data_IF_626815764698
#
_entry.id   IF_626815764698
#
_cell.length_a   1.000
_cell.length_b   1.000
_cell.length_c   1.000
_cell.angle_alpha   90.00
_cell.angle_beta   90.00
_cell.angle_gamma   90.00
#
_symmetry.space_group_name_H-M   'P 1'
#
loop_
_entity.id
_entity.type
_entity.pdbx_description
1 polymer ?
#
# COMPACT_ATOMS: atom_id res chain seq x y z
N UNK A 1 4.45 -61.76 24.94
CA UNK A 1 3.92 -60.27 24.13
C UNK A 1 4.86 -59.83 23.87
N UNK A 2 4.97 -59.27 22.45
CA UNK A 2 5.82 -58.53 22.07
C UNK A 2 5.78 -57.15 22.67
N UNK A 3 7.06 -56.92 22.66
CA UNK A 3 7.17 -55.00 23.35
C UNK A 3 7.07 -54.14 22.16
N UNK A 4 6.23 -53.48 22.01
CA UNK A 4 6.03 -52.04 21.56
C UNK A 4 5.92 -50.37 22.28
N UNK A 5 6.08 -49.86 21.33
CA UNK A 5 5.92 -48.81 22.23
C UNK A 5 7.38 -48.46 23.07
N UNK A 6 6.65 -46.85 23.58
CA UNK A 6 8.13 -46.53 24.72
C UNK A 6 7.85 -47.21 26.09
N UNK A 7 9.69 -48.10 26.26
CA UNK A 7 9.68 -48.61 27.43
C UNK A 7 10.20 -47.61 28.54
N UNK A 8 10.06 -48.45 30.00
CA UNK A 8 10.56 -47.16 30.55
C UNK A 8 11.66 -48.20 31.66
N UNK A 9 12.84 -47.56 30.71
CA UNK A 9 14.50 -48.21 31.22
C UNK A 9 15.16 -47.02 31.36
N UNK A 10 15.95 -47.37 32.35
CA UNK A 10 16.65 -46.25 33.07
C UNK A 10 17.74 -45.53 32.59
N UNK A 11 18.50 -46.29 30.99
CA UNK A 11 19.67 -45.48 30.25
C UNK A 11 19.12 -44.81 29.10
N UNK A 12 17.96 -44.06 28.86
CA UNK A 12 17.46 -43.11 27.82
C UNK A 12 16.11 -44.02 27.13
N UNK A 13 15.49 -43.16 26.33
CA UNK A 13 14.00 -43.53 25.64
C UNK A 13 14.44 -44.38 24.34
N UNK A 14 13.94 -45.10 24.43
CA UNK A 14 14.18 -46.38 23.28
C UNK A 14 12.23 -46.12 22.73
N UNK A 15 12.30 -46.49 21.74
CA UNK A 15 10.77 -47.06 20.84
C UNK A 15 10.94 -48.01 19.92
N UNK A 16 9.82 -49.31 20.24
CA UNK A 16 9.68 -50.21 19.21
C UNK A 16 8.46 -50.43 18.78
N UNK A 17 8.82 -50.13 17.24
CA UNK A 17 7.59 -50.66 16.63
C UNK A 17 6.74 -51.38 16.30
N UNK A 18 5.66 -51.74 15.96
CA UNK A 18 4.69 -52.49 16.06
C UNK A 18 4.87 -54.64 15.70
N UNK A 19 6.02 -54.44 15.09
CA UNK A 19 6.86 -55.55 15.09
C UNK A 19 7.77 -55.60 16.36
N UNK A 20 7.86 -54.82 17.22
CA UNK A 20 8.89 -55.10 18.36
C UNK A 20 10.27 -54.68 18.06
N UNK A 21 10.28 -53.90 17.36
CA UNK A 21 12.10 -53.78 16.28
C UNK A 21 12.21 -52.66 17.19
N UNK A 22 13.45 -52.34 18.14
CA UNK A 22 13.73 -51.18 18.35
C UNK A 22 14.45 -50.02 16.99
N UNK A 23 13.91 -48.97 16.85
CA UNK A 23 14.49 -48.20 16.28
C UNK A 23 15.80 -47.70 16.34
N UNK A 24 16.13 -47.95 14.99
CA UNK A 24 17.88 -47.18 15.48
C UNK A 24 18.08 -46.59 14.10
N UNK A 25 19.21 -45.48 14.14
CA UNK A 25 19.65 -44.99 13.50
C UNK A 25 18.52 -44.39 12.15
N UNK A 26 17.50 -44.04 12.68
CA UNK A 26 16.51 -43.21 11.71
C UNK A 26 15.53 -42.07 12.76
N UNK A 27 15.54 -41.28 11.82
CA UNK A 27 13.88 -40.31 12.16
C UNK A 27 12.94 -40.94 12.02
N UNK A 28 11.53 -40.94 13.14
CA UNK A 28 10.35 -41.08 13.32
C UNK A 28 9.30 -39.99 13.88
N UNK A 29 8.09 -40.36 12.95
CA UNK A 29 7.15 -39.41 13.99
C UNK A 29 5.99 -40.44 14.73
N UNK A 30 6.12 -40.26 15.64
CA UNK A 30 4.98 -40.70 16.88
C UNK A 30 4.61 -39.68 17.78
N UNK A 31 3.02 -40.08 17.77
CA UNK A 31 2.33 -38.97 18.48
C UNK A 31 2.24 -37.37 18.22
N UNK A 32 2.75 -37.06 16.43
CA UNK A 32 3.10 -35.73 15.67
C UNK A 32 4.31 -35.66 16.44
N UNK A 33 4.97 -35.59 16.69
CA UNK A 33 6.57 -35.41 17.08
C UNK A 33 7.13 -36.39 16.16
N UNK A 34 8.47 -35.21 15.84
CA UNK A 34 9.58 -36.27 14.84
C UNK A 34 10.27 -36.15 16.08
N UNK A 35 11.29 -37.48 16.00
CA UNK A 35 12.19 -38.16 16.91
C UNK A 35 13.32 -38.28 16.46
N UNK A 36 14.63 -38.35 16.72
CA UNK A 36 15.26 -39.27 16.12
C UNK A 36 16.11 -40.55 16.57
N UNK A 37 16.28 -41.65 16.77
CA UNK A 37 17.23 -42.39 17.04
C UNK A 37 18.35 -43.41 16.77
N UNK A 38 19.60 -43.07 17.48
CA UNK A 38 20.64 -43.30 17.56
C UNK A 38 20.58 -44.52 17.40
N UNK A 39 22.35 -44.48 16.50
CA UNK A 39 22.49 -45.97 16.05
C UNK A 39 22.15 -47.19 17.27
N UNK A 40 22.62 -46.96 18.30
CA UNK A 40 22.33 -47.63 19.85
C UNK A 40 21.05 -47.64 20.06
N UNK A 41 20.28 -46.99 19.37
CA UNK A 41 18.48 -47.01 19.47
C UNK A 41 18.13 -45.97 20.22
N UNK A 42 19.02 -45.09 21.19
CA UNK A 42 18.75 -44.37 21.69
C UNK A 42 18.38 -43.37 21.38
N UNK A 43 17.17 -42.31 21.98
CA UNK A 43 16.19 -41.20 21.63
C UNK A 43 17.24 -40.06 21.51
N UNK A 44 17.49 -39.05 20.32
CA UNK A 44 18.65 -37.86 20.93
C UNK A 44 17.36 -37.09 21.65
N UNK A 45 18.20 -36.63 22.94
CA UNK A 45 17.10 -35.19 23.37
C UNK A 45 18.52 -34.27 23.32
N UNK A 46 18.28 -33.22 23.94
CA UNK A 46 18.82 -31.57 24.30
C UNK A 46 19.91 -31.83 23.57
N UNK A 47 19.76 -32.04 22.22
CA UNK A 47 21.03 -32.24 21.32
C UNK A 47 21.11 -32.04 19.78
N UNK A 48 22.09 -31.69 18.94
CA UNK A 48 22.44 -31.56 17.89
C UNK A 48 22.49 -32.54 16.25
N UNK A 49 21.60 -32.50 15.28
CA UNK A 49 21.96 -33.67 14.95
C UNK A 49 22.70 -33.06 13.43
N UNK A 50 23.49 -33.34 12.53
CA UNK A 50 23.22 -33.11 11.46
C UNK A 50 23.65 -34.10 10.18
N UNK A 51 22.51 -33.46 9.58
CA UNK A 51 22.46 -34.80 8.48
C UNK A 51 21.89 -34.08 7.23
N UNK A 52 22.76 -34.33 5.76
CA UNK A 52 22.70 -33.47 4.65
C UNK A 52 23.74 -32.27 4.54
N UNK A 53 24.55 -31.86 5.58
CA UNK A 53 25.27 -30.73 5.73
C UNK A 53 23.96 -29.49 6.08
N UNK A 54 22.78 -29.86 7.11
CA UNK A 54 21.63 -29.26 7.90
C UNK A 54 22.11 -29.20 9.25
N UNK A 55 21.69 -29.06 10.03
CA UNK A 55 22.23 -28.83 12.12
C UNK A 55 20.32 -29.26 12.10
N UNK A 56 19.82 -29.91 12.76
CA UNK A 56 18.77 -30.25 13.14
C UNK A 56 18.69 -30.26 15.07
N UNK A 57 17.96 -29.55 15.90
CA UNK A 57 17.91 -30.17 17.53
C UNK A 57 16.88 -30.38 18.01
N UNK A 58 17.30 -31.48 18.52
CA UNK A 58 16.11 -32.14 19.35
C UNK A 58 15.70 -31.75 21.15
N UNK A 59 14.65 -31.44 21.64
CA UNK A 59 14.32 -30.55 22.65
C UNK A 59 14.42 -31.86 24.20
N UNK A 60 14.47 -31.73 25.12
CA UNK A 60 14.74 -32.30 26.41
C UNK A 60 13.93 -33.56 26.10
N UNK A 61 12.10 -33.31 25.69
CA UNK A 61 11.48 -34.53 25.26
C UNK A 61 12.28 -35.48 24.28
N UNK A 62 13.16 -35.13 23.51
CA UNK A 62 13.39 -35.81 22.02
C UNK A 62 12.72 -34.80 20.94
N UNK A 63 11.91 -33.91 20.92
CA UNK A 63 11.02 -33.83 19.82
C UNK A 63 11.97 -32.70 18.91
N UNK A 64 12.01 -32.90 17.59
CA UNK A 64 12.77 -32.11 16.47
C UNK A 64 11.37 -30.66 16.62
N UNK A 65 12.76 -29.72 16.91
CA UNK A 65 11.96 -28.32 16.74
C UNK A 65 11.97 -27.60 15.66
N UNK A 66 10.98 -27.64 15.61
CA UNK A 66 10.52 -26.80 14.11
C UNK A 66 9.89 -25.40 14.19
N UNK A 67 10.17 -24.56 13.45
CA UNK A 67 9.97 -23.11 13.16
C UNK A 67 9.55 -22.00 13.97
N UNK A 68 10.76 -22.29 15.34
CA UNK A 68 11.16 -21.79 16.26
C UNK A 68 12.33 -21.04 16.60
N UNK A 69 12.57 -20.18 17.32
CA UNK A 69 13.56 -19.30 17.82
C UNK A 69 13.58 -19.97 19.04
N UNK A 70 14.90 -20.52 19.29
CA UNK A 70 15.96 -20.57 20.92
C UNK A 70 16.95 -20.62 21.13
N UNK A 71 17.19 -20.59 22.53
CA UNK A 71 18.49 -20.20 23.04
C UNK A 71 19.38 -21.60 23.64
N UNK A 72 20.51 -22.02 23.14
CA UNK A 72 21.21 -23.34 23.64
C UNK A 72 22.29 -22.50 23.70
N UNK A 73 23.16 -22.84 25.22
CA UNK A 73 24.62 -22.57 25.15
C UNK A 73 24.67 -21.21 25.39
N UNK A 74 23.87 -20.52 25.53
CA UNK A 74 24.54 -19.19 25.50
C UNK A 74 23.84 -18.24 24.09
N UNK A 75 23.72 -18.68 23.02
CA UNK A 75 23.55 -18.73 21.37
C UNK A 75 21.57 -18.23 21.09
N UNK A 76 21.08 -17.70 20.57
CA UNK A 76 20.12 -17.71 19.69
C UNK A 76 20.25 -18.04 18.21
N UNK A 77 19.52 -19.49 18.38
CA UNK A 77 19.42 -20.00 17.07
C UNK A 77 18.02 -19.65 16.46
N UNK A 78 17.69 -20.16 14.80
CA UNK A 78 16.04 -20.41 14.58
C UNK A 78 16.56 -21.48 13.66
N UNK A 79 15.07 -22.29 13.83
CA UNK A 79 15.07 -23.71 13.00
C UNK A 79 13.95 -23.19 12.56
N UNK A 80 14.02 -23.63 10.92
CA UNK A 80 13.07 -23.50 10.20
C UNK A 80 12.01 -24.39 10.45
N UNK A 81 10.55 -24.49 9.18
CA UNK A 81 9.60 -25.24 9.17
C UNK A 81 9.97 -26.83 9.12
N UNK A 82 10.94 -27.17 8.87
CA UNK A 82 11.56 -28.62 8.20
C UNK A 82 12.56 -29.07 9.59
N UNK A 83 12.60 -27.63 10.44
CA UNK A 83 14.01 -28.03 11.29
C UNK A 83 15.35 -27.80 11.34
N UNK A 84 15.60 -27.18 10.03
CA UNK A 84 16.87 -26.96 9.40
C UNK A 84 17.13 -25.46 10.54
N UNK A 85 18.59 -25.69 10.60
CA UNK A 85 19.07 -24.36 11.18
C UNK A 85 19.41 -23.16 10.69
N UNK A 86 18.87 -22.29 10.82
CA UNK A 86 19.73 -20.82 9.78
C UNK A 86 20.71 -20.80 10.08
N UNK A 87 21.50 -20.70 8.90
CA UNK A 87 23.29 -20.71 8.90
C UNK A 87 23.47 -19.63 7.53
N UNK A 88 24.03 -18.73 7.58
CA UNK A 88 25.17 -17.51 6.53
C UNK A 88 23.94 -17.20 6.28
N UNK A 89 22.54 -16.57 6.77
CA UNK A 89 21.04 -16.16 6.06
C UNK A 89 20.75 -15.17 7.04
N UNK A 90 19.96 -14.55 6.32
CA UNK A 90 18.63 -13.58 6.70
C UNK A 90 17.26 -14.08 7.03
N UNK A 91 16.74 -13.93 8.11
CA UNK A 91 15.33 -13.71 8.49
C UNK A 91 14.64 -12.88 8.60
N UNK A 92 13.75 -12.70 7.88
CA UNK A 92 12.69 -11.49 8.36
C UNK A 92 11.73 -12.28 9.45
N UNK A 93 11.43 -11.22 10.36
CA UNK A 93 10.18 -10.96 11.26
C UNK A 93 9.55 -10.13 11.43
N UNK A 94 8.15 -9.61 10.82
CA UNK A 94 7.53 -8.27 10.49
C UNK A 94 8.58 -7.44 9.99
N UNK A 95 8.73 -6.37 10.24
CA UNK A 95 9.48 -5.59 9.69
C UNK A 95 10.48 -5.76 9.94
N UNK A 96 11.33 -6.37 10.78
CA UNK A 96 12.62 -6.21 11.17
C UNK A 96 13.38 -7.45 10.45
N UNK A 97 14.78 -7.26 10.01
CA UNK A 97 15.74 -8.36 9.47
C UNK A 97 16.94 -8.93 10.49
N UNK A 98 16.63 -9.84 10.73
CA UNK A 98 17.99 -10.38 11.63
C UNK A 98 18.83 -11.78 10.85
N UNK A 99 19.95 -11.44 11.06
CA UNK A 99 21.26 -12.49 10.28
C UNK A 99 21.69 -13.35 11.35
N UNK A 100 21.91 -15.23 11.09
CA UNK A 100 22.06 -15.85 11.75
C UNK A 100 23.34 -16.22 11.13
N UNK A 101 25.09 -15.77 11.81
CA UNK A 101 25.91 -16.51 11.05
C UNK A 101 26.67 -17.78 10.61
N UNK A 102 27.44 -18.35 10.32
CA UNK A 102 27.83 -19.64 9.90
C UNK A 102 27.59 -20.43 10.77
N UNK A 103 28.12 -20.04 11.96
CA UNK A 103 27.84 -20.89 13.43
C UNK A 103 25.93 -21.10 13.51
N UNK A 104 25.48 -20.43 12.73
CA UNK A 104 23.88 -20.21 13.11
C UNK A 104 23.57 -19.81 14.44
N UNK A 105 24.62 -18.92 14.81
CA UNK A 105 23.94 -17.99 16.16
C UNK A 105 23.40 -16.51 15.64
N UNK A 106 22.55 -16.02 16.16
CA UNK A 106 21.87 -14.61 15.99
C UNK A 106 23.22 -13.78 16.71
N UNK A 107 23.39 -12.75 15.04
CA UNK A 107 24.33 -11.62 15.01
C UNK A 107 23.41 -10.36 15.92
N UNK A 108 24.23 -10.31 17.16
CA UNK A 108 23.98 -9.28 18.27
C UNK A 108 24.83 -8.35 18.44
N UNK A 109 24.45 -6.65 18.13
CA UNK A 109 25.33 -5.66 18.89
C UNK A 109 26.72 -5.54 17.84
N UNK A 110 26.14 -5.96 16.78
CA UNK A 110 27.62 -6.04 15.90
C UNK A 110 27.38 -5.23 14.54
N UNK A 111 28.51 -5.01 14.62
CA UNK A 111 28.55 -3.66 12.88
C UNK A 111 29.33 -4.85 12.08
N UNK A 112 28.86 -5.08 10.79
CA UNK A 112 29.72 -5.84 9.92
C UNK A 112 29.34 -5.88 8.13
N UNK A 113 30.00 -6.20 7.74
CA UNK A 113 29.99 -6.62 6.20
C UNK A 113 29.03 -8.07 5.86
N UNK A 114 28.11 -7.88 5.42
CA UNK A 114 27.80 -9.39 4.95
C UNK A 114 27.52 -9.58 3.47
N UNK A 115 28.07 -10.49 1.99
CA UNK A 115 28.55 -9.90 0.69
C UNK A 115 29.06 -8.70 0.68
N UNK A 116 28.72 -7.24 0.03
CA UNK A 116 29.31 -6.23 -0.51
C UNK A 116 28.22 -5.11 0.44
N UNK A 117 27.25 -5.25 1.36
CA UNK A 117 26.59 -4.29 2.24
C UNK A 117 27.39 -4.31 3.45
N UNK A 118 27.16 -2.80 4.21
CA UNK A 118 27.23 -2.96 5.81
C UNK A 118 26.07 -3.15 6.38
N UNK A 119 25.84 -3.72 7.24
CA UNK A 119 24.85 -3.77 8.45
C UNK A 119 25.28 -3.62 9.57
N UNK A 120 24.45 -2.66 10.61
CA UNK A 120 24.66 -2.40 12.15
C UNK A 120 23.35 -3.61 12.36
N UNK A 121 23.55 -4.62 13.45
CA UNK A 121 22.71 -5.89 14.31
C UNK A 121 22.69 -4.96 15.93
N UNK A 122 21.77 -4.37 16.21
CA UNK A 122 20.89 -4.14 17.55
C UNK A 122 21.33 -4.81 18.75
N UNK A 123 21.17 -4.85 19.38
CA UNK A 123 21.25 -5.74 21.23
C UNK A 123 19.93 -7.03 20.70
N UNK A 124 19.04 -6.78 20.17
CA UNK A 124 17.92 -7.39 19.82
C UNK A 124 18.50 -8.43 18.70
N UNK A 125 19.00 -8.11 17.88
CA UNK A 125 19.53 -8.63 16.65
C UNK A 125 19.03 -8.04 15.55
N UNK A 126 17.69 -6.99 15.94
CA UNK A 126 17.60 -6.61 14.78
C UNK A 126 18.48 -5.50 13.90
N UNK A 127 18.29 -5.96 12.28
CA UNK A 127 19.17 -4.54 11.30
C UNK A 127 18.79 -2.90 11.78
N UNK A 128 20.16 -2.39 11.81
CA UNK A 128 19.36 -1.08 12.28
C UNK A 128 19.01 -0.57 10.71
N UNK A 129 17.70 0.82 10.78
CA UNK A 129 17.14 1.05 9.70
C UNK A 129 16.91 2.86 9.98
N UNK A 130 17.05 3.69 8.77
CA UNK A 130 16.85 4.73 8.87
C UNK A 130 18.04 5.48 9.12
N UNK A 131 18.64 6.73 9.66
CA UNK A 131 19.57 8.13 9.66
C UNK A 131 20.47 7.53 11.03
N UNK A 132 21.63 7.38 11.07
CA UNK A 132 22.89 7.33 11.93
C UNK A 132 23.74 8.32 11.59
N UNK A 133 24.13 9.09 12.52
CA UNK A 133 25.25 9.85 12.40
C UNK A 133 26.63 9.28 12.94
N UNK A 134 27.64 8.95 12.15
CA UNK A 134 28.91 8.96 12.42
C UNK A 134 30.24 9.69 11.93
N UNK A 135 30.81 10.39 13.04
CA UNK A 135 31.70 11.53 12.62
C UNK A 135 31.41 12.62 11.84
N UNK A 136 30.38 13.07 12.27
CA UNK A 136 30.09 14.32 11.96
C UNK A 136 29.16 13.68 10.25
N UNK A 137 28.83 12.79 10.11
CA UNK A 137 28.41 11.99 8.80
C UNK A 137 27.19 11.71 8.45
N UNK A 138 25.92 12.18 7.97
CA UNK A 138 24.60 11.14 8.04
C UNK A 138 24.68 9.66 7.21
N UNK A 139 24.61 8.95 7.52
CA UNK A 139 24.63 7.97 7.04
C UNK A 139 22.96 7.30 7.08
N UNK A 140 22.71 6.47 6.04
CA UNK A 140 21.24 6.15 5.31
C UNK A 140 21.38 4.25 5.68
N UNK A 141 20.60 3.39 6.93
CA UNK A 141 20.57 2.13 6.38
C UNK A 141 18.70 2.29 5.66
N UNK A 142 18.37 1.43 4.39
CA UNK A 142 17.47 1.12 3.91
C UNK A 142 16.32 0.29 4.69
N UNK A 143 15.03 0.14 4.41
CA UNK A 143 14.53 -0.90 5.08
C UNK A 143 14.71 -2.20 5.79
N UNK A 144 15.61 -2.87 4.53
CA UNK A 144 16.30 -3.93 4.34
C UNK A 144 17.34 -4.16 5.41
N UNK A 145 17.93 -3.12 6.12
CA UNK A 145 18.61 -2.78 7.21
C UNK A 145 19.98 -2.69 6.15
N UNK A 146 20.62 -2.75 5.35
CA UNK A 146 21.70 -2.05 4.75
C UNK A 146 21.98 -0.95 4.50
N UNK A 147 23.08 -0.39 4.42
CA UNK A 147 23.93 0.63 4.33
C UNK A 147 23.53 0.89 3.07
N UNK A 148 22.93 2.03 2.93
CA UNK A 148 22.31 2.79 1.53
C UNK A 148 23.08 3.48 0.69
N UNK A 149 23.32 2.85 -0.57
CA UNK A 149 24.45 3.66 -2.22
C UNK A 149 23.32 3.39 -2.93
N UNK A 150 23.32 4.24 -3.45
CA UNK A 150 22.06 4.72 -4.89
C UNK A 150 20.74 4.00 -4.31
N UNK A 151 20.26 4.31 -2.88
CA UNK A 151 19.01 3.92 -2.66
C UNK A 151 18.47 4.67 -1.57
N UNK A 152 17.13 4.23 -1.79
CA UNK A 152 16.39 5.04 -0.70
C UNK A 152 16.30 4.81 0.82
N UNK A 153 16.10 5.53 1.95
CA UNK A 153 16.23 5.24 3.59
C UNK A 153 14.83 5.77 3.75
N UNK A 154 14.32 5.18 4.39
CA UNK A 154 13.21 5.65 5.39
C UNK A 154 13.28 5.79 6.65
N UNK A 155 13.08 6.66 7.09
CA UNK A 155 13.48 7.10 8.69
C UNK A 155 12.26 7.56 9.33
N UNK A 156 11.31 7.14 10.22
CA UNK A 156 10.05 7.36 10.98
C UNK A 156 9.10 7.58 9.90
N UNK A 157 8.22 8.91 9.34
CA UNK A 157 7.21 9.41 7.94
C UNK A 157 7.99 9.39 6.75
N UNK A 158 9.51 10.07 6.90
CA UNK A 158 10.51 10.45 5.92
C UNK A 158 11.37 9.97 5.19
N UNK A 159 11.22 10.13 3.75
CA UNK A 159 12.04 9.60 2.80
C UNK A 159 13.37 10.02 2.25
N UNK A 160 14.81 9.70 2.18
CA UNK A 160 15.51 10.28 2.02
C UNK A 160 16.14 9.47 1.02
N UNK A 161 17.47 9.88 0.44
CA UNK A 161 18.20 9.34 -1.04
C UNK A 161 19.52 9.73 -0.65
N UNK A 162 19.98 8.92 -0.85
CA UNK A 162 21.54 8.36 -0.82
C UNK A 162 22.03 8.03 -2.39
N UNK A 163 22.95 8.79 -2.66
CA UNK A 163 23.81 8.63 -3.69
C UNK A 163 24.76 7.20 -3.60
N UNK A 164 25.59 7.10 -5.06
CA UNK A 164 26.23 5.83 -5.26
C UNK A 164 27.42 5.79 -4.05
N UNK A 165 27.79 7.06 -3.50
CA UNK A 165 29.14 7.29 -2.95
C UNK A 165 28.65 7.47 -1.75
N UNK A 166 27.13 6.88 -1.04
CA UNK A 166 26.62 7.13 0.28
C UNK A 166 26.47 8.34 0.98
N UNK A 167 26.23 9.23 0.14
CA UNK A 167 25.90 11.00 0.83
C UNK A 167 24.53 10.96 0.50
N UNK A 168 23.70 11.84 1.58
CA UNK A 168 22.15 11.74 1.34
C UNK A 168 22.19 13.16 0.45
N UNK A 169 21.41 12.99 -0.31
CA UNK A 169 20.74 14.19 -1.27
C UNK A 169 20.36 15.06 -1.06
N UNK A 170 20.54 16.56 -1.01
CA UNK A 170 19.97 17.54 -0.29
C UNK A 170 19.40 18.44 -1.68
N UNK A 171 18.38 19.31 -1.69
CA UNK A 171 17.83 20.10 -2.67
C UNK A 171 17.92 19.73 -4.09
N UNK A 172 17.49 18.13 -4.42
CA UNK A 172 18.25 17.32 -5.53
C UNK A 172 16.85 16.42 -5.80
N UNK A 173 16.90 16.89 -7.61
CA UNK A 173 15.96 15.86 -8.53
C UNK A 173 16.84 14.63 -8.60
N UNK A 174 15.69 13.73 -8.32
CA UNK A 174 15.89 12.89 -8.70
C UNK A 174 15.04 12.03 -9.96
N UNK A 175 15.60 11.01 -10.80
CA UNK A 175 14.15 10.38 -11.83
C UNK A 175 14.73 8.86 -11.42
N UNK A 176 13.52 8.39 -11.27
CA UNK A 176 13.33 6.43 -11.17
C UNK A 176 12.02 6.58 -11.68
N UNK A 177 12.12 4.91 -12.18
CA UNK A 177 11.01 4.60 -12.89
C UNK A 177 9.71 5.58 -13.57
N UNK A 178 10.96 6.15 -14.55
CA UNK A 178 10.24 7.48 -15.42
C UNK A 178 9.14 8.55 -14.65
N UNK A 179 9.45 8.63 -13.00
CA UNK A 179 9.08 9.59 -12.13
C UNK A 179 10.54 10.96 -11.75
N UNK A 180 9.69 12.02 -11.49
CA UNK A 180 10.80 12.81 -11.14
C UNK A 180 10.50 13.13 -9.72
N UNK A 181 11.61 13.18 -8.55
CA UNK A 181 11.22 13.32 -7.63
C UNK A 181 11.95 14.55 -6.63
N UNK A 182 11.61 14.88 -5.90
CA UNK A 182 12.55 16.25 -4.95
C UNK A 182 13.14 15.90 -3.54
N UNK A 183 13.80 15.60 -3.30
CA UNK A 183 14.58 16.19 -2.00
C UNK A 183 14.51 17.69 -1.94
N UNK A 184 14.43 17.56 -0.51
CA UNK A 184 14.50 18.96 0.43
C UNK A 184 15.85 19.35 0.57
N UNK A 185 16.15 20.61 0.96
CA UNK A 185 17.51 21.08 1.88
C UNK A 185 17.64 20.50 3.22
N UNK A 186 16.40 19.36 3.81
CA UNK A 186 16.57 18.88 5.18
C UNK A 186 16.88 17.51 4.67
N UNK A 187 17.28 17.10 2.82
CA UNK A 187 17.27 15.87 2.67
C UNK A 187 15.87 15.13 2.80
N UNK A 188 14.59 14.92 2.93
CA UNK A 188 13.50 14.68 3.20
C UNK A 188 12.98 14.90 1.35
N UNK A 189 12.16 13.94 1.07
CA UNK A 189 11.21 13.79 -0.31
C UNK A 189 9.88 14.62 -0.19
N UNK A 190 10.02 15.52 -0.34
CA UNK A 190 8.81 16.48 -0.72
C UNK A 190 7.64 15.76 -1.40
N UNK A 191 6.34 15.72 -0.70
CA UNK A 191 5.11 15.07 -0.60
C UNK A 191 4.02 15.66 -0.20
N UNK A 192 3.00 15.70 -1.40
CA UNK A 192 1.53 16.28 -1.17
C UNK A 192 1.50 18.00 -0.62
N UNK A 193 2.55 18.55 -1.64
CA UNK A 193 2.94 20.38 -1.53
C UNK A 193 3.25 20.56 -2.97
N UNK A 194 2.56 21.84 -2.74
CA UNK A 194 3.50 22.59 -3.88
C UNK A 194 4.64 23.39 -3.65
N UNK A 195 5.81 23.74 -3.66
CA UNK A 195 7.20 23.55 -3.53
C UNK A 195 7.46 24.83 -5.18
N UNK A 196 7.93 26.07 -4.83
CA UNK A 196 9.13 26.88 -5.47
C UNK A 196 10.49 26.68 -5.80
N UNK A 197 10.60 26.08 -7.18
CA UNK A 197 12.25 25.44 -7.26
C UNK A 197 12.81 26.22 -8.21
N UNK A 198 13.86 26.38 -8.31
CA UNK A 198 14.55 27.56 -9.19
C UNK A 198 13.60 28.33 -10.36
N UNK A 199 13.07 28.95 -9.30
CA UNK A 199 12.03 30.22 -10.10
C UNK A 199 10.44 29.60 -10.16
N UNK A 200 10.19 28.15 -9.88
CA UNK A 200 8.92 28.00 -10.66
C UNK A 200 8.07 26.77 -9.81
N UNK A 201 7.03 27.11 -9.78
CA UNK A 201 5.45 26.44 -8.68
C UNK A 201 5.79 24.43 -9.47
N UNK A 202 5.59 23.23 -8.46
CA UNK A 202 5.80 22.32 -8.73
C UNK A 202 4.71 22.11 -7.77
N UNK A 203 4.15 20.77 -7.98
CA UNK A 203 3.12 19.91 -6.92
C UNK A 203 3.79 18.85 -7.24
N UNK A 204 4.23 18.09 -6.00
CA UNK A 204 4.82 16.51 -5.51
C UNK A 204 3.58 15.87 -4.68
N UNK A 205 3.38 14.70 -5.21
CA UNK A 205 1.99 14.08 -5.05
C UNK A 205 2.36 13.60 -3.83
N UNK A 206 1.32 12.48 -3.45
CA UNK A 206 1.67 11.78 -2.48
C UNK A 206 2.38 10.76 -2.18
N UNK A 207 3.01 10.17 -2.92
CA UNK A 207 4.21 9.11 -3.76
C UNK A 207 5.36 9.94 -3.64
N UNK A 208 5.02 11.73 -3.36
CA UNK A 208 6.48 12.61 -3.77
C UNK A 208 6.73 12.31 -5.50
N UNK A 209 5.92 11.87 -6.28
CA UNK A 209 6.12 12.26 -8.00
C UNK A 209 5.77 13.29 -8.42
N UNK A 210 6.47 13.83 -9.39
CA UNK A 210 6.28 15.42 -9.87
C UNK A 210 5.27 15.38 -10.54
N UNK A 211 3.90 16.19 -10.50
CA UNK A 211 3.21 16.63 -11.01
C UNK A 211 2.99 16.71 -12.16
N UNK A 212 2.29 16.34 -13.18
CA UNK A 212 2.07 16.98 -14.69
C UNK A 212 0.83 16.92 -15.18
N UNK A 213 -0.02 17.71 -15.90
CA UNK A 213 -1.13 17.95 -16.12
C UNK A 213 -2.21 18.71 -15.11
N UNK A 214 -3.47 18.19 -15.65
CA UNK A 214 -4.23 19.01 -14.74
C UNK A 214 -4.19 18.57 -13.79
N UNK A 215 -4.62 19.63 -12.58
CA UNK A 215 -5.21 19.36 -11.05
C UNK A 215 -6.30 20.24 -10.60
N UNK A 216 -7.38 19.64 -9.93
CA UNK A 216 -8.44 20.11 -9.28
C UNK A 216 -7.58 20.86 -7.75
N UNK A 217 -7.78 21.67 -7.23
CA UNK A 217 -7.86 21.78 -5.77
C UNK A 217 -8.41 23.14 -5.35
N UNK A 218 -9.04 23.02 -4.58
CA UNK A 218 -10.07 24.54 -3.65
C UNK A 218 -10.76 24.95 -4.44
N UNK A 219 -11.46 24.44 -5.65
CA UNK A 219 -12.25 24.61 -6.80
C UNK A 219 -11.84 25.39 -7.55
N UNK A 220 -10.62 25.20 -8.10
CA UNK A 220 -9.63 25.49 -9.19
C UNK A 220 -9.46 24.71 -9.92
N UNK A 221 -9.24 25.03 -10.87
CA UNK A 221 -8.17 24.26 -12.19
C UNK A 221 -6.90 25.01 -12.06
N UNK A 222 -5.69 24.11 -12.32
CA UNK A 222 -4.39 24.23 -12.12
C UNK A 222 -3.86 23.39 -13.70
N UNK A 223 -2.84 24.03 -14.25
CA UNK A 223 -2.05 23.09 -15.23
C UNK A 223 -0.93 22.67 -15.05
N UNK A 224 -0.12 22.16 -15.27
CA UNK A 224 1.19 21.59 -14.77
C UNK A 224 1.92 20.99 -16.10
N UNK A 225 2.84 21.96 -16.57
CA UNK A 225 3.41 21.67 -18.26
C UNK A 225 3.81 19.69 -17.77
N UNK A 226 5.08 19.82 -19.31
CA UNK A 226 5.72 18.28 -18.63
C UNK A 226 6.41 18.66 -18.32
N UNK A 227 7.33 19.93 -18.11
CA UNK A 227 8.73 19.94 -16.99
C UNK A 227 7.66 19.66 -15.66
N UNK A 228 6.72 20.01 -14.76
CA UNK A 228 6.01 19.95 -13.82
C UNK A 228 5.75 21.42 -13.62
N UNK A 229 6.70 22.51 -14.86
CA UNK A 229 5.77 23.92 -13.87
C UNK A 229 4.49 24.17 -13.75
N UNK A 230 4.17 24.75 -13.13
CA UNK A 230 2.37 25.38 -12.74
C UNK A 230 2.48 26.45 -14.02
N UNK A 231 1.22 26.59 -15.02
CA UNK A 231 1.57 27.40 -16.02
C UNK A 231 0.79 28.90 -15.30
N UNK A 232 1.13 29.96 -15.29
CA UNK A 232 0.97 31.18 -14.63
C UNK A 232 1.06 32.30 -15.38
N UNK A 233 0.16 33.70 -15.22
CA UNK A 233 0.03 34.65 -15.74
C UNK A 233 0.17 34.70 -17.06
N UNK A 234 -0.07 33.29 -17.99
CA UNK A 234 -0.53 32.97 -19.49
C UNK A 234 -1.18 32.15 -20.14
N UNK A 235 -0.93 32.03 -21.32
CA UNK A 235 -1.92 30.92 -22.25
C UNK A 235 -0.75 29.39 -22.19
N UNK A 236 -1.53 28.55 -22.26
CA UNK A 236 -0.92 27.15 -23.12
C UNK A 236 -2.09 26.51 -23.97
N UNK A 237 -1.82 25.73 -25.08
CA UNK A 237 -2.52 25.78 -25.94
C UNK A 237 -2.48 23.88 -25.97
N UNK A 238 -3.59 23.39 -25.30
CA UNK A 238 -3.60 21.77 -24.89
C UNK A 238 -4.95 20.88 -26.15
N UNK A 239 -4.28 20.24 -26.88
CA UNK A 239 -5.19 19.40 -27.97
C UNK A 239 -5.92 20.57 -28.50
N UNK A 240 -5.22 21.45 -28.90
CA UNK A 240 -5.67 22.48 -30.21
C UNK A 240 -6.81 23.49 -29.08
N UNK A 241 -6.66 23.55 -27.88
CA UNK A 241 -7.33 24.76 -27.35
C UNK A 241 -6.53 25.16 -26.17
N UNK A 242 -6.86 26.80 -26.21
CA UNK A 242 -6.00 27.89 -25.71
C UNK A 242 -6.83 27.97 -24.45
N UNK A 243 -6.16 27.45 -23.13
CA UNK A 243 -6.61 27.72 -21.88
C UNK A 243 -5.38 29.33 -21.38
N UNK A 244 -6.46 30.00 -20.41
CA UNK A 244 -5.73 31.13 -20.13
C UNK A 244 -5.86 31.20 -18.37
N UNK A 245 -4.34 31.31 -17.55
CA UNK A 245 -4.37 31.54 -16.22
C UNK A 245 -3.94 32.30 -15.47
N UNK A 246 -4.45 32.88 -14.46
CA UNK A 246 -3.84 34.08 -13.66
C UNK A 246 -2.79 33.74 -12.99
N UNK A 247 -2.39 35.20 -12.65
CA UNK A 247 -1.14 35.30 -11.74
C UNK A 247 -1.11 34.08 -10.50
N UNK A 248 -2.08 33.44 -10.09
CA UNK A 248 -2.16 32.31 -9.56
C UNK A 248 -1.86 30.63 -9.79
N UNK A 249 -1.93 30.91 -11.33
CA UNK A 249 -2.03 29.81 -12.02
C UNK A 249 -3.44 28.59 -12.12
N UNK A 250 -4.82 29.77 -11.82
CA UNK A 250 -5.84 29.16 -12.00
C UNK A 250 -6.27 29.57 -13.06
N UNK A 251 -7.08 28.76 -13.43
CA UNK A 251 -7.70 28.87 -14.71
C UNK A 251 -8.75 29.58 -15.06
N UNK A 252 -8.68 31.05 -15.63
CA UNK A 252 -9.34 31.66 -15.82
C UNK A 252 -10.74 31.65 -16.31
N UNK A 253 -10.82 30.75 -17.36
CA UNK A 253 -12.20 30.58 -17.47
C UNK A 253 -12.46 28.84 -17.25
N UNK A 254 -11.92 28.09 -16.15
CA UNK A 254 -12.40 27.29 -15.80
C UNK A 254 -13.94 27.70 -15.29
N UNK A 255 -15.20 26.38 -15.66
CA UNK A 255 -16.23 26.49 -15.14
C UNK A 255 -16.47 26.26 -13.68
N UNK A 256 -16.47 27.52 -12.54
CA UNK A 256 -16.68 27.26 -11.66
C UNK A 256 -17.83 26.48 -10.85
N UNK A 257 -17.26 25.33 -9.33
CA UNK A 257 -18.77 24.98 -9.37
C UNK A 257 -19.92 26.08 -8.42
N UNK A 258 -20.59 26.93 -9.04
CA UNK A 258 -21.17 27.53 -8.55
C UNK A 258 -22.52 27.53 -7.08
N UNK A 259 -22.55 26.35 -7.40
CA UNK A 259 -23.76 25.39 -6.85
C UNK A 259 -23.59 23.69 -6.55
N UNK A 260 -24.37 23.50 -5.02
CA UNK A 260 -24.28 21.99 -5.09
C UNK A 260 -25.92 22.04 -4.63
N UNK A 261 -26.63 21.18 -4.76
CA UNK A 261 -27.93 20.87 -4.48
C UNK A 261 -28.59 19.10 -4.20
N UNK A 262 -28.57 18.52 -3.01
CA UNK A 262 -28.67 17.19 -3.09
C UNK A 262 -30.11 16.60 -3.17
N UNK A 263 -30.77 15.45 -3.02
CA UNK A 263 -31.94 15.00 -2.37
C UNK A 263 -31.47 13.75 -1.99
N UNK A 264 -32.27 13.22 -0.77
CA UNK A 264 -32.42 12.23 -0.68
C UNK A 264 -33.41 11.24 -1.21
N UNK A 265 -33.08 9.94 -1.93
CA UNK A 265 -34.11 9.28 -2.60
C UNK A 265 -34.68 8.29 -1.48
N UNK A 266 -36.10 8.17 -1.57
CA UNK A 266 -36.39 6.68 -1.05
C UNK A 266 -36.90 5.70 -2.00
N UNK A 267 -36.64 5.69 -3.13
CA UNK A 267 -37.12 5.27 -4.49
C UNK A 267 -36.51 3.80 -4.48
N UNK A 268 -37.25 2.45 -4.72
CA UNK A 268 -36.52 1.73 -5.49
C UNK A 268 -35.79 1.54 -6.55
N UNK A 269 -35.09 -0.10 -6.66
CA UNK A 269 -34.02 0.11 -7.66
C UNK A 269 -33.99 0.66 -8.67
N UNK A 270 -35.42 0.78 -9.44
CA UNK A 270 -36.00 1.31 -10.96
C UNK A 270 -36.41 2.60 -10.55
N UNK A 271 -36.57 3.01 -9.89
CA UNK A 271 -37.03 4.63 -9.29
C UNK A 271 -35.54 5.39 -9.49
N UNK A 272 -34.83 4.89 -8.74
CA UNK A 272 -33.09 5.25 -8.27
C UNK A 272 -32.11 5.29 -9.47
N UNK A 273 -32.39 3.81 -10.15
CA UNK A 273 -31.77 4.03 -12.10
C UNK A 273 -31.92 4.86 -12.33
N UNK A 274 -34.11 5.13 -13.02
CA UNK A 274 -34.14 6.54 -13.81
C UNK A 274 -33.84 8.04 -13.57
N UNK A 275 -33.93 7.90 -11.92
CA UNK A 275 -32.95 9.28 -11.34
C UNK A 275 -32.03 9.60 -11.87
N UNK A 276 -31.10 8.85 -11.54
CA UNK A 276 -29.18 8.69 -11.44
C UNK A 276 -29.10 8.58 -13.44
N UNK A 277 -29.85 7.96 -14.28
CA UNK A 277 -29.97 8.33 -15.43
C UNK A 277 -30.22 9.81 -16.01
N UNK A 278 -31.52 10.02 -15.39
CA UNK A 278 -31.60 11.22 -15.97
C UNK A 278 -30.92 12.73 -16.10
N UNK A 279 -30.08 12.16 -14.45
CA UNK A 279 -29.15 13.23 -14.20
C UNK A 279 -27.85 13.30 -15.07
N UNK A 280 -27.62 12.01 -15.23
CA UNK A 280 -26.17 11.60 -16.39
C UNK A 280 -26.37 12.58 -17.57
N UNK A 281 -27.72 12.52 -18.27
CA UNK A 281 -27.86 13.46 -19.27
C UNK A 281 -27.38 14.79 -19.21
N UNK A 282 -27.50 15.37 -17.85
CA UNK A 282 -26.87 16.49 -17.81
C UNK A 282 -25.52 16.73 -17.69
N UNK A 283 -24.57 15.70 -17.50
CA UNK A 283 -23.52 15.77 -17.11
C UNK A 283 -22.55 16.84 -18.54
N UNK A 284 -21.58 17.51 -18.35
CA UNK A 284 -21.00 18.42 -19.04
C UNK A 284 -21.77 19.14 -19.92
N UNK A 285 -23.29 19.26 -19.37
CA UNK A 285 -24.16 19.96 -20.43
C UNK A 285 -23.70 21.42 -20.62
N UNK A 286 -22.96 22.12 -21.56
CA UNK A 286 -22.83 23.49 -20.97
C UNK A 286 -23.94 24.46 -21.66
N UNK A 287 -25.10 25.58 -21.10
CA UNK A 287 -25.72 26.50 -22.04
C UNK A 287 -24.76 27.79 -21.87
N UNK A 288 -24.93 28.69 -22.77
CA UNK A 288 -24.44 29.77 -23.19
C UNK A 288 -25.46 31.23 -22.48
N UNK A 289 -24.94 32.22 -22.22
CA UNK A 289 -25.95 33.32 -21.66
C UNK A 289 -27.17 33.38 -22.27
N UNK A 290 -27.94 33.80 -21.56
CA UNK A 290 -29.69 33.64 -22.69
C UNK A 290 -30.13 32.73 -22.90
N UNK A 291 -29.14 31.41 -23.10
CA UNK A 291 -30.10 30.23 -23.39
C UNK A 291 -30.85 29.39 -22.01
N UNK A 292 -31.60 28.96 -22.73
CA UNK A 292 -32.90 28.42 -21.52
C UNK A 292 -32.34 26.58 -21.56
N UNK A 293 -32.23 26.38 -20.45
CA UNK A 293 -32.11 24.40 -20.37
C UNK A 293 -33.67 24.02 -19.84
N UNK A 294 -33.77 22.97 -20.64
CA UNK A 294 -35.28 22.33 -20.84
C UNK A 294 -34.84 20.99 -19.91
N UNK A 295 -35.48 20.21 -19.12
CA UNK A 295 -35.18 19.20 -18.69
C UNK A 295 -35.36 18.14 -19.70
N UNK A 296 -36.97 18.40 -19.86
CA UNK A 296 -37.54 17.15 -21.31
C UNK A 296 -36.40 17.06 -22.35
N UNK A 297 -36.39 18.83 -22.54
CA UNK A 297 -35.14 18.97 -23.58
C UNK A 297 -34.14 17.75 -23.76
N UNK A 298 -33.32 17.55 -22.64
CA UNK A 298 -32.07 17.07 -22.99
C UNK A 298 -32.06 15.65 -22.27
N UNK A 299 -33.03 15.29 -21.25
CA UNK A 299 -33.42 13.80 -20.42
C UNK A 299 -34.31 12.97 -21.96
N UNK A 300 -34.86 13.95 -22.07
CA UNK A 300 -36.25 13.34 -23.72
C UNK A 300 -37.31 12.90 -22.61
N UNK A 301 -37.99 11.95 -23.04
CA UNK A 301 -39.40 11.55 -22.92
C UNK A 301 -39.45 10.21 -21.84
N UNK A 302 -37.77 10.14 -21.53
CA UNK A 302 -37.74 9.07 -20.31
C UNK A 302 -38.48 7.85 -20.12
N UNK A 303 -38.95 7.37 -20.99
CA UNK A 303 -39.59 6.60 -21.70
C UNK A 303 -38.57 4.94 -22.05
N UNK A 304 -39.60 4.34 -21.97
CA UNK A 304 -38.71 2.98 -22.43
C UNK A 304 -37.52 2.67 -23.76
N UNK A 305 -38.49 3.45 -24.58
CA UNK A 305 -36.71 3.62 -26.04
C UNK A 305 -36.17 4.40 -25.49
N UNK A 306 -36.07 5.33 -24.44
CA UNK A 306 -34.71 5.47 -23.96
C UNK A 306 -34.18 4.84 -22.81
N UNK A 307 -34.57 3.58 -22.59
CA UNK A 307 -33.67 2.73 -21.48
C UNK A 307 -34.27 3.01 -20.04
N UNK A 308 -35.29 3.74 -19.95
CA UNK A 308 -35.84 3.66 -18.36
C UNK A 308 -36.96 2.68 -18.20
N UNK A 309 -36.53 2.27 -16.95
CA UNK A 309 -37.20 1.05 -16.58
C UNK A 309 -38.58 1.40 -15.55
N UNK A 310 -39.52 0.47 -15.43
CA UNK A 310 -40.61 0.25 -14.91
C UNK A 310 -40.68 1.14 -13.42
N UNK A 311 -41.32 1.88 -13.45
CA UNK A 311 -41.28 2.83 -11.46
C UNK A 311 -42.58 3.18 -11.27
N UNK A 312 -42.65 3.80 -9.84
CA UNK A 312 -43.57 4.27 -9.57
C UNK A 312 -44.02 5.78 -10.48
N UNK A 313 -45.19 6.03 -10.72
CA UNK A 313 -45.89 7.25 -11.40
C UNK A 313 -47.02 7.28 -10.77
N UNK A 314 -47.31 8.72 -11.43
CA UNK A 314 -49.22 9.43 -10.73
C UNK A 314 -50.12 7.99 -11.21
N UNK A 315 -50.59 7.39 -10.26
CA UNK A 315 -51.64 6.40 -10.96
C UNK A 315 -51.22 5.19 -11.27
N UNK A 316 -50.36 4.80 -11.04
CA UNK A 316 -49.49 3.54 -11.28
C UNK A 316 -48.22 3.14 -11.13
N UNK A 317 -47.77 2.27 -12.06
CA UNK A 317 -46.36 2.01 -12.61
C UNK A 317 -46.67 2.68 -14.02
N UNK A 318 -45.35 3.34 -14.42
CA UNK A 318 -45.15 3.50 -15.76
C UNK A 318 -43.40 3.93 -16.28
N UNK A 319 -42.96 4.01 -17.09
CA UNK A 319 -41.88 4.58 -17.13
C UNK A 319 -41.07 5.64 -16.93
N UNK A 320 -39.98 5.74 -15.86
CA UNK A 320 -39.49 6.99 -15.77
C UNK A 320 -40.15 7.28 -14.51
N UNK A 321 -40.56 6.64 -13.67
CA UNK A 321 -40.67 6.48 -12.22
C UNK A 321 -39.76 7.02 -11.49
N UNK A 322 -39.12 8.10 -10.34
CA UNK A 322 -38.38 8.92 -9.73
C UNK A 322 -37.54 9.75 -10.50
N UNK A 323 -37.75 9.82 -12.18
CA UNK A 323 -37.52 11.32 -12.61
C UNK A 323 -37.64 12.69 -12.05
N UNK A 324 -39.10 12.91 -11.24
CA UNK A 324 -39.43 14.05 -10.73
C UNK A 324 -38.62 14.34 -9.78
N UNK A 325 -37.47 13.46 -8.92
CA UNK A 325 -37.05 13.84 -7.74
C UNK A 325 -35.63 14.33 -8.77
N UNK A 326 -35.09 13.64 -9.71
CA UNK A 326 -34.02 14.23 -11.08
C UNK A 326 -33.88 15.61 -11.17
N UNK A 327 -35.70 16.13 -11.60
CA UNK A 327 -36.00 17.09 -11.66
C UNK A 327 -35.59 18.39 -10.49
N UNK A 328 -36.33 17.60 -9.61
CA UNK A 328 -36.16 19.06 -8.28
C UNK A 328 -34.75 19.28 -8.04
N UNK A 329 -33.93 17.86 -8.21
CA UNK A 329 -32.26 18.39 -7.36
C UNK A 329 -31.75 19.45 -8.92
N UNK A 330 -31.82 19.06 -9.85
CA UNK A 330 -31.28 19.88 -10.64
C UNK A 330 -32.04 21.09 -10.98
N UNK A 331 -33.18 21.60 -10.23
CA UNK A 331 -33.92 22.63 -9.85
C UNK A 331 -33.37 23.39 -8.50
N UNK A 332 -32.49 22.71 -7.72
CA UNK A 332 -32.78 23.31 -6.47
C UNK A 332 -31.60 23.87 -6.66
N UNK A 333 -30.38 22.85 -7.72
CA UNK A 333 -28.74 23.62 -8.01
C UNK A 333 -28.81 24.81 -8.80
N UNK A 334 -29.44 24.60 -9.73
CA UNK A 334 -30.24 26.38 -10.19
C UNK A 334 -30.90 26.96 -10.18
N UNK A 335 -31.57 27.02 -8.50
CA UNK A 335 -31.99 28.27 -7.82
C UNK A 335 -31.07 28.97 -6.98
N UNK A 336 -30.22 28.15 -6.34
CA UNK A 336 -28.79 28.29 -5.23
C UNK A 336 -27.81 29.05 -6.31
N UNK A 337 -27.37 28.25 -7.59
CA UNK A 337 -26.82 29.31 -8.31
C UNK A 337 -27.34 30.53 -8.70
N UNK A 338 -28.15 30.73 -8.70
CA UNK A 338 -28.83 32.39 -9.04
C UNK A 338 -29.35 32.49 -10.37
N UNK A 339 -29.38 31.10 -11.24
CA UNK A 339 -30.11 31.75 -12.70
C UNK A 339 -31.41 31.35 -12.58
N UNK A 340 -31.69 32.43 -13.86
CA UNK A 340 -33.57 32.25 -13.79
C UNK A 340 -34.17 31.50 -13.83
N UNK A 341 -34.74 31.05 -12.99
CA UNK A 341 -36.22 29.66 -13.30
C UNK A 341 -37.45 30.45 -14.36
N UNK A 342 -37.27 29.95 -15.89
CA UNK A 342 -38.26 30.46 -16.88
C UNK A 342 -39.17 29.61 -16.71
N UNK A 343 -40.17 28.46 -16.34
CA UNK A 343 -40.46 27.73 -15.88
C UNK A 343 -40.69 26.44 -14.95
N UNK A 344 -41.65 26.70 -13.87
CA UNK A 344 -41.84 25.06 -13.57
C UNK A 344 -43.05 24.57 -12.87
N UNK A 345 -43.22 23.11 -12.98
CA UNK A 345 -44.64 22.91 -12.80
C UNK A 345 -44.79 22.06 -11.47
N UNK A 346 -45.39 22.16 -10.89
CA UNK A 346 -46.11 21.47 -9.71
C UNK A 346 -46.03 20.25 -10.01
N UNK A 347 -45.46 19.13 -8.86
CA UNK A 347 -46.50 17.68 -8.78
C UNK A 347 -47.83 17.44 -8.69
N UNK A 348 -48.45 16.74 -9.71
CA UNK A 348 -50.14 16.77 -9.60
C UNK A 348 -50.77 16.54 -8.40
N UNK A 349 -49.94 15.82 -7.72
CA UNK A 349 -50.11 14.79 -6.60
C UNK A 349 -49.34 15.27 -5.20
N UNK A 350 -49.53 15.75 -4.17
CA UNK A 350 -48.74 16.03 -3.01
C UNK A 350 -48.00 15.22 -2.93
#
# INVERSE_FOLDING_TARGET
>A
AVYTGWPVGEDGAYYYDQQGSCLTDMGSQIDGYWYYFQKDGKMLSSGWREKDGSHYYYDAQGHLILNAGMKIDGYWYYLDGNGRRYESQFRQKGADWYYYDEEGHLVLNRDMKIGKYRYIFQNNGAAYRGLKTENGKVIGFTPLGRQAFDDGVKDGNDWYYFDAAGNMKKDYWRTKDGGKYYYQADGTLARNKGLKIGGNWYYLTDSGKMHTGWRNKDGYRYYYNSYGHLVMNGTITINGVTYRFDAYGRLMNSPRRISVFSTVSTNNYNGTYNMTKALLYFNQVTIQPGQTLSFFGIAGPCGKAQGFLPGGVVGGVGYGGGICQASTTLYGAALRAGLTIVQRRNHSVP
#
